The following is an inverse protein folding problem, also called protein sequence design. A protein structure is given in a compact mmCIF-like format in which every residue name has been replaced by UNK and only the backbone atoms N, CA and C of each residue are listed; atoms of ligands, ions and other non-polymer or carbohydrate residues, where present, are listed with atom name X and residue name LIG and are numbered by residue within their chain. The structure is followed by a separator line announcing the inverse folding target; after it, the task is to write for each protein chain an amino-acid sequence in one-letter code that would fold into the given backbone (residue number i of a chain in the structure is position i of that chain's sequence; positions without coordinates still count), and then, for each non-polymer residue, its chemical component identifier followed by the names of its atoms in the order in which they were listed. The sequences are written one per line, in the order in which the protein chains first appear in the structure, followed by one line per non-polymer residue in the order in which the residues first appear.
data_IF_896112012707
#
_entry.id   IF_896112012707
#
_cell.length_a   1.000
_cell.length_b   1.000
_cell.length_c   1.000
_cell.angle_alpha   90.00
_cell.angle_beta   90.00
_cell.angle_gamma   90.00
#
_symmetry.space_group_name_H-M   'P 1'
#
loop_
_entity.id
_entity.type
_entity.pdbx_description
1 polymer ?
#
# COMPACT_ATOMS: atom_id res chain seq x y z
N UNK A 1 -5.34 -33.94 -15.24
CA UNK A 1 -4.80 -33.91 -17.22
C UNK A 1 -3.89 -33.24 -17.10
N UNK A 2 -2.50 -33.17 -16.37
CA UNK A 2 -1.27 -34.08 -17.08
C UNK A 2 -0.66 -32.43 -17.29
N UNK A 3 0.34 -31.98 -17.30
CA UNK A 3 2.12 -32.62 -16.63
C UNK A 3 2.81 -31.49 -16.11
N UNK A 4 3.60 -31.62 -15.20
CA UNK A 4 4.92 -30.62 -14.82
C UNK A 4 6.14 -31.75 -15.66
N UNK A 5 7.51 -31.03 -15.55
CA UNK A 5 8.67 -31.90 -15.79
C UNK A 5 9.30 -31.34 -14.30
N UNK A 6 9.74 -32.38 -13.50
CA UNK A 6 11.14 -31.78 -12.92
C UNK A 6 12.57 -31.65 -12.92
N UNK A 7 13.46 -31.40 -12.62
CA UNK A 7 15.04 -31.70 -12.40
C UNK A 7 15.12 -31.77 -10.97
N UNK A 8 15.61 -33.03 -10.46
CA UNK A 8 16.28 -33.37 -9.39
C UNK A 8 17.75 -32.82 -9.71
N UNK A 9 19.09 -33.32 -8.77
CA UNK A 9 20.45 -33.54 -8.52
C UNK A 9 20.57 -32.83 -6.74
N UNK A 10 20.37 -33.59 -5.77
CA UNK A 10 21.80 -34.73 -5.89
C UNK A 10 21.52 -34.97 -3.85
N UNK A 11 21.64 -36.12 -3.89
CA UNK A 11 22.16 -36.80 -2.55
C UNK A 11 23.37 -36.70 -1.57
N UNK A 12 23.56 -36.57 -0.20
CA UNK A 12 24.01 -36.55 0.39
C UNK A 12 25.54 -38.00 1.45
N UNK A 13 25.94 -38.39 2.38
CA UNK A 13 27.28 -38.10 2.56
C UNK A 13 27.50 -39.25 2.87
N UNK A 14 28.58 -39.41 3.57
CA UNK A 14 29.59 -38.97 4.72
C UNK A 14 31.14 -39.69 4.43
N UNK A 15 32.00 -39.75 5.19
CA UNK A 15 32.67 -40.44 6.26
C UNK A 15 34.00 -40.01 6.97
N UNK A 16 34.28 -40.04 7.93
CA UNK A 16 35.77 -39.85 8.90
C UNK A 16 36.44 -41.25 8.48
N UNK A 17 37.84 -41.13 8.58
CA UNK A 17 38.53 -42.15 9.25
C UNK A 17 39.91 -41.45 9.09
N UNK A 18 40.87 -41.32 9.80
CA UNK A 18 41.19 -42.10 11.16
C UNK A 18 42.79 -42.55 10.66
N UNK A 19 44.19 -42.43 11.57
CA UNK A 19 45.54 -42.93 11.92
C UNK A 19 45.68 -44.28 11.56
N UNK A 20 47.19 -44.18 10.72
CA UNK A 20 48.05 -45.17 11.11
C UNK A 20 49.34 -44.65 9.81
N UNK A 21 50.45 -44.63 11.10
CA UNK A 21 51.63 -45.47 11.25
C UNK A 21 52.47 -46.21 10.21
N UNK A 22 53.26 -46.45 9.64
CA UNK A 22 54.25 -47.44 9.51
C UNK A 22 55.88 -46.67 8.82
N UNK A 23 56.68 -46.90 9.85
CA UNK A 23 58.32 -47.34 9.30
C UNK A 23 58.08 -48.75 8.95
N UNK A 24 59.12 -49.39 8.47
CA UNK A 24 60.29 -49.47 8.19
C UNK A 24 61.59 -49.47 6.52
N UNK A 25 62.44 -49.51 6.61
CA UNK A 25 63.31 -50.42 5.92
C UNK A 25 64.53 -49.87 6.01
N UNK A 26 65.47 -51.26 5.73
CA UNK A 26 67.23 -50.90 6.13
C UNK A 26 67.69 -50.81 4.88
N UNK A 27 69.02 -50.33 5.17
CA UNK A 27 70.47 -50.13 4.46
C UNK A 27 71.69 -50.57 5.18
N UNK A 28 72.40 -51.43 4.93
CA UNK A 28 73.65 -51.77 5.43
C UNK A 28 74.82 -50.81 5.20
N UNK A 29 75.75 -51.45 5.87
CA UNK A 29 77.46 -51.09 6.19
C UNK A 29 78.11 -50.68 4.76
N UNK A 30 78.93 -49.64 5.63
CA UNK A 30 80.63 -50.50 5.67
C UNK A 30 81.38 -49.36 6.47
N UNK A 31 82.52 -50.37 6.52
CA UNK A 31 83.88 -49.37 7.68
C UNK A 31 84.74 -48.45 7.40
N UNK A 32 84.90 -47.54 7.52
CA UNK A 32 86.69 -47.32 8.55
C UNK A 32 86.93 -46.11 8.84
N UNK A 33 87.13 -45.94 9.98
CA UNK A 33 88.24 -44.95 10.82
C UNK A 33 89.21 -45.11 9.95
N UNK A 34 89.83 -43.32 9.73
CA UNK A 34 91.06 -43.10 10.52
C UNK A 34 90.98 -42.18 11.57
N UNK A 35 92.13 -42.08 12.56
CA UNK A 35 92.39 -40.97 13.51
C UNK A 35 92.29 -40.06 13.64
N UNK A 36 91.80 -39.58 14.14
CA UNK A 36 92.05 -37.95 15.15
C UNK A 36 92.95 -37.60 14.60
N UNK A 37 92.66 -35.91 14.83
CA UNK A 37 93.98 -34.85 14.64
C UNK A 37 92.95 -33.76 15.54
N UNK A 38 93.39 -33.46 17.15
CA UNK A 38 92.80 -32.54 17.89
C UNK A 38 92.78 -31.17 17.04
N UNK A 39 92.08 -31.01 16.98
CA UNK A 39 91.79 -29.43 16.85
C UNK A 39 91.14 -29.26 18.54
N UNK A 40 91.83 -28.45 19.01
CA UNK A 40 91.72 -27.32 20.01
C UNK A 40 90.67 -26.13 19.51
N UNK A 41 89.42 -26.57 20.54
CA UNK A 41 88.60 -25.41 20.08
C UNK A 41 89.34 -23.97 20.96
N UNK A 42 89.22 -22.89 19.59
CA UNK A 42 89.66 -21.38 19.86
C UNK A 42 88.29 -21.08 21.02
N UNK A 43 88.40 -20.91 21.98
CA UNK A 43 87.76 -20.04 23.02
C UNK A 43 86.75 -19.07 22.78
N UNK A 44 88.13 -17.98 21.52
CA UNK A 44 87.27 -17.05 21.27
C UNK A 44 86.12 -17.13 19.92
N UNK A 45 85.89 -18.43 19.47
CA UNK A 45 84.99 -18.49 18.12
C UNK A 45 83.38 -18.79 18.55
N UNK A 46 83.81 -19.88 20.00
CA UNK A 46 82.48 -20.36 20.59
C UNK A 46 81.82 -19.46 21.16
N UNK A 47 82.11 -18.41 21.87
CA UNK A 47 81.45 -17.23 22.38
C UNK A 47 81.08 -15.94 21.35
N UNK A 48 81.80 -16.63 20.27
CA UNK A 48 80.45 -15.41 19.10
C UNK A 48 79.76 -16.23 18.98
N UNK A 49 80.09 -17.56 18.68
CA UNK A 49 78.96 -18.30 17.75
C UNK A 49 77.93 -18.45 18.69
N UNK A 50 77.94 -18.67 19.96
CA UNK A 50 76.81 -18.68 20.79
C UNK A 50 76.19 -17.37 21.29
N UNK A 51 77.12 -16.54 21.43
CA UNK A 51 76.18 -14.97 21.02
C UNK A 51 74.95 -15.07 19.75
N UNK A 52 75.46 -15.41 18.53
CA UNK A 52 75.04 -15.19 16.93
C UNK A 52 73.54 -16.51 17.42
N UNK A 53 73.72 -17.71 18.25
CA UNK A 53 72.76 -18.12 18.43
C UNK A 53 71.48 -17.82 19.25
N UNK A 54 72.21 -17.24 20.43
CA UNK A 54 71.19 -16.36 21.06
C UNK A 54 70.23 -15.44 20.68
N UNK A 55 71.23 -14.29 19.56
CA UNK A 55 70.51 -13.52 18.82
C UNK A 55 69.41 -14.24 17.56
N UNK A 56 69.21 -14.89 17.34
CA UNK A 56 69.07 -15.87 16.17
C UNK A 56 67.43 -16.46 16.54
N UNK A 57 67.54 -16.91 18.04
CA UNK A 57 66.44 -17.59 19.30
C UNK A 57 65.65 -16.31 19.45
N UNK A 58 66.34 -15.39 20.13
CA UNK A 58 65.55 -13.91 20.18
C UNK A 58 64.93 -13.13 18.74
N UNK A 59 65.43 -13.49 18.09
CA UNK A 59 64.69 -13.09 16.71
C UNK A 59 63.16 -13.70 16.15
N UNK A 60 63.70 -15.40 16.08
CA UNK A 60 62.82 -16.29 16.10
C UNK A 60 61.77 -16.05 16.82
N UNK A 61 61.64 -15.93 18.41
CA UNK A 61 61.13 -15.43 19.10
C UNK A 61 60.40 -14.31 19.11
N UNK A 62 60.75 -13.14 18.68
CA UNK A 62 60.40 -12.43 18.52
C UNK A 62 59.11 -12.35 17.25
N UNK A 63 59.59 -12.94 16.23
CA UNK A 63 58.39 -13.44 14.84
C UNK A 63 57.39 -13.92 15.26
N UNK A 64 57.61 -15.06 16.32
CA UNK A 64 56.64 -16.33 16.72
C UNK A 64 55.96 -15.45 17.61
N UNK A 65 55.74 -14.88 17.96
CA UNK A 65 55.49 -14.11 19.45
C UNK A 65 54.09 -12.96 18.49
N UNK A 66 55.00 -12.34 17.79
CA UNK A 66 54.39 -11.06 16.98
C UNK A 66 53.13 -11.83 15.93
N UNK A 67 53.85 -12.94 14.93
CA UNK A 67 52.80 -13.45 14.55
C UNK A 67 51.79 -14.05 14.86
N UNK A 68 51.51 -14.72 16.11
CA UNK A 68 50.66 -15.48 17.55
C UNK A 68 49.87 -14.26 17.66
N UNK A 69 50.15 -13.01 18.52
CA UNK A 69 49.19 -12.13 18.44
C UNK A 69 48.45 -11.47 17.16
N UNK A 70 49.32 -11.18 16.38
CA UNK A 70 48.69 -10.54 14.65
C UNK A 70 47.32 -11.78 14.56
N UNK A 71 47.87 -12.99 14.14
CA UNK A 71 46.62 -13.95 13.96
C UNK A 71 45.20 -13.81 15.51
N UNK A 72 45.75 -13.82 16.53
CA UNK A 72 44.64 -13.93 17.52
C UNK A 72 44.18 -12.15 17.52
N UNK A 73 44.31 -11.51 17.13
CA UNK A 73 43.52 -10.46 16.79
C UNK A 73 42.37 -10.12 15.86
N UNK A 74 43.19 -11.22 14.02
CA UNK A 74 42.21 -11.07 13.23
C UNK A 74 41.48 -11.85 14.03
N UNK A 75 41.88 -13.40 14.77
CA UNK A 75 40.31 -13.85 14.64
C UNK A 75 39.50 -13.47 15.53
N UNK A 76 39.55 -13.05 16.22
CA UNK A 76 38.94 -12.07 17.32
C UNK A 76 38.32 -10.59 16.70
N UNK A 77 38.83 -10.02 15.56
CA UNK A 77 38.11 -9.55 15.07
C UNK A 77 37.14 -9.65 13.85
N UNK A 78 37.18 -10.66 13.60
CA UNK A 78 36.26 -11.67 12.48
C UNK A 78 35.20 -12.39 13.14
N UNK A 79 35.30 -12.49 14.44
CA UNK A 79 34.40 -13.16 15.21
C UNK A 79 33.71 -11.79 15.91
N UNK A 80 34.05 -11.17 16.43
CA UNK A 80 33.80 -9.39 16.48
C UNK A 80 32.36 -9.25 15.25
N UNK A 81 32.78 -8.87 14.49
CA UNK A 81 32.50 -8.61 12.85
C UNK A 81 30.78 -9.50 12.78
N UNK A 82 31.34 -10.47 12.61
CA UNK A 82 30.41 -11.80 12.44
C UNK A 82 29.22 -11.63 13.83
N UNK A 83 29.45 -11.35 15.09
CA UNK A 83 28.50 -11.00 16.04
C UNK A 83 28.04 -9.93 15.64
N UNK A 84 28.73 -8.80 14.77
CA UNK A 84 27.60 -7.05 14.58
C UNK A 84 27.09 -8.16 13.43
N UNK A 85 27.74 -7.73 12.42
CA UNK A 85 26.23 -8.56 11.27
C UNK A 85 25.45 -9.52 12.24
N UNK A 86 25.58 -10.95 13.06
CA UNK A 86 24.68 -10.85 13.15
C UNK A 86 23.51 -10.33 14.11
N UNK A 87 23.57 -9.42 15.04
CA UNK A 87 22.85 -8.59 15.78
C UNK A 87 22.55 -7.43 14.96
N UNK A 88 22.85 -6.78 13.89
CA UNK A 88 22.31 -6.00 12.96
C UNK A 88 21.23 -6.86 12.07
N UNK A 89 21.54 -8.11 11.92
CA UNK A 89 20.63 -8.50 10.45
C UNK A 89 19.42 -9.46 11.52
N UNK A 90 19.38 -8.98 13.20
CA UNK A 90 18.70 -9.83 14.39
C UNK A 90 17.75 -8.03 14.67
N UNK A 91 18.23 -7.13 14.88
CA UNK A 91 17.45 -6.04 14.36
C UNK A 91 16.09 -5.85 13.85
N UNK A 92 17.42 -5.87 12.15
CA UNK A 92 16.18 -5.86 11.10
C UNK A 92 14.89 -7.18 11.00
N UNK A 93 15.40 -7.80 11.81
CA UNK A 93 14.23 -8.85 11.32
C UNK A 93 13.15 -8.41 13.07
N UNK A 94 13.46 -8.39 13.72
CA UNK A 94 12.84 -7.62 15.22
C UNK A 94 11.64 -6.06 14.43
N UNK A 95 12.58 -5.34 14.01
CA UNK A 95 12.31 -4.25 13.63
C UNK A 95 10.76 -4.73 12.26
N UNK A 96 10.90 -5.56 10.95
CA UNK A 96 10.14 -5.80 10.32
C UNK A 96 9.17 -6.51 10.75
N UNK A 97 9.26 -7.46 12.02
CA UNK A 97 7.89 -7.64 12.48
C UNK A 97 7.60 -6.79 13.50
N UNK A 98 8.05 -5.87 14.18
CA UNK A 98 7.12 -5.08 14.85
C UNK A 98 6.53 -3.80 13.57
N UNK A 99 6.93 -3.41 12.56
CA UNK A 99 6.05 -3.15 11.68
C UNK A 99 4.90 -3.57 10.97
N UNK A 100 5.27 -5.27 11.22
CA UNK A 100 4.57 -6.10 10.68
C UNK A 100 3.30 -5.96 11.45
N UNK A 101 3.35 -6.54 13.05
CA UNK A 101 2.53 -6.02 14.33
C UNK A 101 1.52 -4.96 13.89
N UNK A 102 2.26 -4.06 14.31
CA UNK A 102 1.59 -2.23 13.51
C UNK A 102 0.17 -2.31 12.35
N UNK A 103 1.13 -2.78 11.17
CA UNK A 103 0.20 -2.94 10.18
C UNK A 103 -0.93 -3.87 10.50
N UNK A 104 -0.65 -4.88 11.40
CA UNK A 104 -1.85 -5.92 11.41
C UNK A 104 -3.16 -5.13 12.27
N UNK A 105 -2.52 -4.73 13.38
CA UNK A 105 -3.05 -3.61 14.29
C UNK A 105 -4.53 -3.04 13.59
N UNK A 106 -3.34 -2.36 12.68
CA UNK A 106 -4.48 -1.26 12.12
C UNK A 106 -5.20 -1.84 11.08
N UNK A 107 -4.67 -3.10 10.38
CA UNK A 107 -5.74 -3.81 9.60
C UNK A 107 -6.88 -4.29 10.05
N UNK A 108 -6.66 -4.44 11.59
CA UNK A 108 -7.63 -4.96 12.37
C UNK A 108 -8.61 -4.13 12.62
N UNK A 109 -7.80 -2.52 13.65
CA UNK A 109 -8.86 -1.17 13.32
C UNK A 109 -9.95 -0.98 12.47
N UNK A 110 -9.45 -1.11 11.25
CA UNK A 110 -10.15 -0.56 9.79
C UNK A 110 -11.26 -1.71 9.93
N UNK A 111 -11.03 -2.66 9.82
CA UNK A 111 -11.53 -3.93 9.90
C UNK A 111 -13.11 -4.14 10.55
N UNK A 112 -12.86 -3.27 11.71
CA UNK A 112 -14.01 -3.48 13.04
C UNK A 112 -15.19 -2.11 12.55
N UNK A 113 -14.47 -1.39 11.72
CA UNK A 113 -15.22 -0.15 11.35
C UNK A 113 -16.76 -0.51 10.70
N UNK A 114 -17.81 0.02 11.05
CA UNK A 114 -19.33 -0.54 10.60
C UNK A 114 -19.78 0.92 10.19
N UNK A 115 -20.30 0.71 8.97
CA UNK A 115 -21.29 2.37 8.54
C UNK A 115 -22.60 1.75 9.15
N UNK A 116 -23.44 2.13 10.10
CA UNK A 116 -24.63 2.08 10.36
C UNK A 116 -25.87 2.97 10.28
N UNK A 117 -26.88 2.41 9.56
CA UNK A 117 -28.56 3.04 9.48
C UNK A 117 -28.20 3.86 8.63
N UNK A 118 -27.55 3.21 6.95
CA UNK A 118 -27.48 3.89 6.04
C UNK A 118 -28.85 4.54 5.55
N UNK A 119 -28.52 6.01 5.79
CA UNK A 119 -30.20 6.52 5.51
C UNK A 119 -30.12 7.72 4.09
N UNK A 120 -31.10 7.55 3.60
CA UNK A 120 -31.54 8.14 2.41
C UNK A 120 -32.12 9.38 2.92
N UNK A 121 -31.23 10.74 2.39
CA UNK A 121 -32.59 11.88 2.74
C UNK A 121 -34.02 11.98 1.74
N UNK A 122 -34.56 12.65 2.57
CA UNK A 122 -35.83 12.63 1.49
C UNK A 122 -36.38 13.36 0.36
N UNK A 123 -35.28 14.49 0.45
CA UNK A 123 -35.31 15.54 -0.54
C UNK A 123 -34.22 14.74 -1.66
N UNK A 124 -34.34 14.94 -2.97
CA UNK A 124 -33.98 14.55 -4.09
C UNK A 124 -32.64 16.00 -4.13
N UNK A 125 -31.38 15.82 -4.67
CA UNK A 125 -30.74 17.43 -4.74
C UNK A 125 -30.88 17.47 -6.27
N UNK A 126 -30.98 16.71 -7.21
CA UNK A 126 -31.23 16.72 -8.68
C UNK A 126 -31.63 15.34 -9.45
N UNK A 127 -31.81 15.45 -10.50
CA UNK A 127 -32.28 14.19 -11.65
C UNK A 127 -31.06 12.93 -10.79
N UNK A 128 -31.49 12.13 -10.89
CA UNK A 128 -30.58 11.01 -10.14
C UNK A 128 -30.04 11.50 -9.26
N UNK A 129 -29.90 12.12 -8.36
CA UNK A 129 -28.88 12.37 -7.06
C UNK A 129 -29.38 12.90 -6.02
N UNK A 130 -29.33 12.00 -5.68
CA UNK A 130 -29.69 11.97 -3.21
C UNK A 130 -28.58 12.31 -2.68
N UNK A 131 -28.75 12.76 -1.15
CA UNK A 131 -27.67 12.84 -0.05
C UNK A 131 -27.71 11.33 0.57
N UNK A 132 -27.30 10.83 1.09
CA UNK A 132 -27.05 9.79 2.17
C UNK A 132 -26.24 9.53 3.09
N UNK A 133 -26.35 9.21 4.36
CA UNK A 133 -25.90 9.21 5.89
C UNK A 133 -26.03 8.68 6.86
N UNK A 134 -24.81 8.45 7.38
CA UNK A 134 -24.30 6.86 8.35
C UNK A 134 -23.99 7.22 9.23
N UNK A 135 -24.01 6.87 10.26
CA UNK A 135 -23.18 6.40 11.66
C UNK A 135 -21.83 5.88 11.64
N UNK A 136 -20.64 6.16 11.93
CA UNK A 136 -19.57 5.03 12.03
C UNK A 136 -19.42 5.07 13.31
N UNK A 137 -19.85 3.75 13.44
CA UNK A 137 -19.32 2.75 14.51
C UNK A 137 -18.10 2.04 14.90
N UNK A 138 -17.70 1.47 16.52
CA UNK A 138 -16.55 0.57 16.31
C UNK A 138 -15.10 2.06 16.22
N UNK A 139 -15.20 3.43 16.21
CA UNK A 139 -13.91 4.31 16.30
C UNK A 139 -13.10 3.62 17.43
N UNK A 140 -11.61 3.47 17.47
CA UNK A 140 -11.05 3.07 18.52
C UNK A 140 -11.29 4.71 19.72
N UNK A 141 -11.06 4.28 21.27
CA UNK A 141 -11.49 5.29 22.23
C UNK A 141 -10.13 5.94 21.62
N UNK A 142 -10.00 7.41 21.81
CA UNK A 142 -9.17 8.37 21.84
C UNK A 142 -8.18 8.89 20.81
N UNK A 143 -8.74 8.14 19.70
CA UNK A 143 -8.49 8.47 18.15
C UNK A 143 -9.37 9.33 17.79
N UNK A 144 -8.74 9.82 16.57
CA UNK A 144 -9.72 11.24 15.51
C UNK A 144 -10.77 10.55 14.50
N UNK A 145 -11.89 10.44 15.34
CA UNK A 145 -13.13 9.72 14.95
C UNK A 145 -13.69 10.63 13.38
N UNK A 146 -13.26 11.85 13.17
CA UNK A 146 -13.54 12.43 12.19
C UNK A 146 -12.28 11.86 10.55
N UNK A 147 -10.77 11.31 11.09
CA UNK A 147 -10.13 10.86 10.41
C UNK A 147 -10.35 9.90 9.79
N UNK A 148 -10.93 8.75 10.89
CA UNK A 148 -11.25 7.34 10.48
C UNK A 148 -12.67 7.23 9.24
N UNK A 149 -13.51 8.55 10.36
CA UNK A 149 -14.28 8.39 8.89
C UNK A 149 -14.22 8.89 7.30
N UNK A 150 -13.52 9.91 7.30
CA UNK A 150 -12.73 10.19 6.10
C UNK A 150 -12.07 9.26 5.42
N UNK A 151 -11.42 7.93 6.09
CA UNK A 151 -10.62 6.84 5.65
C UNK A 151 -11.44 5.79 5.26
N UNK A 152 -12.68 5.77 5.61
CA UNK A 152 -13.93 4.37 5.57
C UNK A 152 -14.59 4.27 4.62
N UNK A 153 -14.41 3.61 3.39
CA UNK A 153 -15.15 2.86 2.28
C UNK A 153 -16.73 2.41 2.54
N UNK A 154 -17.48 2.97 1.63
CA UNK A 154 -19.08 2.18 1.82
C UNK A 154 -19.29 2.17 0.32
N UNK A 155 -20.02 1.17 0.53
CA UNK A 155 -21.29 0.49 -0.87
C UNK A 155 -22.18 1.13 -0.76
N UNK A 156 -23.06 2.09 -1.86
CA UNK A 156 -24.17 2.42 -2.28
C UNK A 156 -24.52 2.03 -3.42
N UNK A 157 -25.58 1.06 -3.26
CA UNK A 157 -26.32 0.97 -4.90
C UNK A 157 -25.29 -0.24 -5.65
N UNK A 158 -24.38 -0.60 -4.99
CA UNK A 158 -23.29 -1.75 -6.01
C UNK A 158 -22.10 -0.59 -6.26
N UNK A 159 -21.59 0.58 -5.63
CA UNK A 159 -20.92 1.23 -5.90
C UNK A 159 -20.05 1.84 -4.70
N UNK A 160 -18.70 1.74 -5.18
CA UNK A 160 -18.19 1.60 -3.33
C UNK A 160 -17.70 3.00 -3.64
N UNK A 161 -17.75 3.78 -2.75
CA UNK A 161 -17.40 4.97 -2.77
C UNK A 161 -15.92 5.15 -1.18
N UNK A 162 -15.08 5.17 -1.72
CA UNK A 162 -13.26 5.56 -0.93
C UNK A 162 -13.67 5.85 0.44
N UNK A 163 -14.33 7.42 0.79
CA UNK A 163 -14.48 8.09 1.42
C UNK A 163 -16.24 9.00 1.45
N UNK A 164 -16.55 9.69 2.47
CA UNK A 164 -17.57 10.53 2.80
C UNK A 164 -17.35 11.78 2.03
N UNK A 165 -18.17 12.76 1.16
CA UNK A 165 -17.91 13.95 1.17
C UNK A 165 -17.60 14.98 2.45
N UNK A 166 -17.86 14.48 3.40
CA UNK A 166 -18.28 15.38 4.82
C UNK A 166 -18.38 14.11 5.72
N UNK A 167 -17.97 14.34 6.67
CA UNK A 167 -18.22 13.90 8.13
C UNK A 167 -18.62 14.80 8.94
N UNK A 168 -19.45 14.69 9.88
CA UNK A 168 -20.25 15.93 10.69
C UNK A 168 -20.37 15.40 12.21
N UNK A 169 -20.01 16.02 13.52
CA UNK A 169 -20.18 15.60 14.90
C UNK A 169 -21.47 15.34 15.21
N UNK A 170 -22.32 14.68 15.61
CA UNK A 170 -23.61 14.68 16.21
C UNK A 170 -23.45 14.75 18.14
N UNK A 171 -24.33 15.16 18.68
CA UNK A 171 -24.07 15.00 20.29
C UNK A 171 -25.48 14.65 20.44
N UNK A 172 -25.85 13.60 20.58
CA UNK A 172 -27.07 12.60 20.94
C UNK A 172 -26.70 11.74 22.45
N UNK A 173 -27.70 12.06 23.22
CA UNK A 173 -27.20 11.83 24.84
C UNK A 173 -26.27 11.56 25.02
N UNK A 174 -25.68 12.60 25.06
CA UNK A 174 -24.20 13.40 25.56
C UNK A 174 -23.33 11.76 25.29
N UNK A 175 -23.36 11.14 23.90
CA UNK A 175 -21.90 10.65 23.22
C UNK A 175 -22.47 11.69 21.79
N UNK A 176 -20.89 11.96 21.72
CA UNK A 176 -20.73 12.16 19.96
C UNK A 176 -20.55 11.18 19.04
N UNK A 177 -21.34 11.10 18.06
CA UNK A 177 -21.72 10.13 17.17
C UNK A 177 -20.93 10.93 15.80
N UNK A 178 -20.58 10.06 15.19
CA UNK A 178 -20.03 10.60 13.79
C UNK A 178 -20.30 10.00 12.17
N UNK A 179 -20.75 11.12 11.69
CA UNK A 179 -21.79 10.87 10.26
C UNK A 179 -20.96 10.84 9.59
N UNK A 180 -21.02 10.04 8.67
CA UNK A 180 -20.28 10.35 6.84
C UNK A 180 -21.49 10.89 6.07
N UNK A 181 -21.31 11.81 5.31
CA UNK A 181 -22.31 11.86 4.08
C UNK A 181 -22.00 11.59 2.62
N UNK A 182 -22.58 11.16 1.63
CA UNK A 182 -22.62 10.94 0.09
C UNK A 182 -23.26 11.65 -0.62
N UNK A 183 -23.24 11.99 -1.46
CA UNK A 183 -24.19 12.81 -2.85
C UNK A 183 -23.82 11.20 -3.66
N UNK A 184 -24.78 10.60 -3.83
CA UNK A 184 -25.18 9.25 -4.94
C UNK A 184 -25.63 10.03 -6.14
N UNK A 185 -25.23 9.26 -6.86
CA UNK A 185 -25.05 10.30 -8.44
C UNK A 185 -26.25 9.54 -9.22
N UNK A 186 -26.49 8.05 -9.45
CA UNK A 186 -26.65 7.31 -10.06
C UNK A 186 -27.98 6.42 -9.13
N UNK A 187 -28.90 5.64 -10.22
CA UNK A 187 -29.53 4.45 -9.18
C UNK A 187 -30.50 5.18 -8.22
N UNK A 188 -30.64 6.41 -8.48
CA UNK A 188 -31.86 6.98 -7.26
C UNK A 188 -33.31 6.83 -8.25
N UNK A 189 -34.40 5.93 -7.89
CA UNK A 189 -35.06 5.91 -8.88
C UNK A 189 -36.37 6.84 -8.68
N UNK A 190 -36.25 6.93 -7.31
CA UNK A 190 -37.45 7.96 -6.70
C UNK A 190 -36.83 9.75 -6.92
N UNK A 191 -35.58 9.86 -7.26
CA UNK A 191 -35.24 11.34 -8.09
C UNK A 191 -34.98 11.37 -9.51
N UNK A 192 -35.94 10.75 -10.28
CA UNK A 192 -35.86 10.51 -11.80
C UNK A 192 -37.11 11.28 -12.11
N UNK A 193 -36.86 12.65 -12.24
CA UNK A 193 -38.30 13.23 -12.83
C UNK A 193 -38.31 12.81 -14.37
N UNK A 194 -39.54 13.25 -14.92
CA UNK A 194 -39.45 13.10 -16.45
C UNK A 194 -40.39 14.25 -17.18
N UNK A 195 -40.09 14.42 -18.38
CA UNK A 195 -40.98 15.25 -19.02
C UNK A 195 -41.84 14.71 -19.82
N UNK A 196 -43.54 15.43 -19.50
CA UNK A 196 -44.24 15.32 -20.33
C UNK A 196 -44.35 15.75 -22.36
N UNK A 197 -45.82 15.50 -22.68
CA UNK A 197 -45.41 16.11 -24.34
C UNK A 197 -44.78 17.48 -24.70
N UNK A 198 -43.61 17.60 -25.55
CA UNK A 198 -42.82 18.31 -25.87
C UNK A 198 -43.89 19.06 -27.10
N UNK A 199 -44.23 20.49 -26.61
CA UNK A 199 -45.47 21.07 -27.25
C UNK A 199 -44.57 22.37 -28.01
N UNK A 200 -44.53 22.22 -29.37
CA UNK A 200 -43.79 23.28 -30.36
C UNK A 200 -45.00 24.47 -29.95
N UNK A 201 -44.26 25.46 -29.43
CA UNK A 201 -45.07 27.07 -29.16
C UNK A 201 -44.55 27.54 -30.39
N UNK A 202 -44.36 29.14 -29.92
CA UNK A 202 -43.91 30.44 -31.21
C UNK A 202 -42.72 30.39 -31.54
N UNK A 203 -42.58 30.86 -32.73
CA UNK A 203 -40.74 31.16 -32.89
C UNK A 203 -40.67 32.37 -33.14
N UNK A 204 -38.75 32.34 -32.77
CA UNK A 204 -38.40 33.48 -32.37
C UNK A 204 -37.29 33.84 -33.48
N UNK A 205 -38.04 34.66 -34.76
CA UNK A 205 -37.22 34.74 -35.65
C UNK A 205 -37.24 33.33 -37.30
N UNK A 206 -37.04 33.64 -38.15
CA UNK A 206 -37.19 32.53 -38.74
C UNK A 206 -36.26 31.18 -38.74
N UNK A 207 -35.54 31.38 -37.51
CA UNK A 207 -34.79 29.86 -37.61
C UNK A 207 -34.50 29.21 -36.17
N UNK A 208 -35.39 30.06 -35.42
CA UNK A 208 -35.57 29.22 -33.92
C UNK A 208 -36.88 29.20 -33.66
N UNK A 209 -37.50 27.90 -32.74
CA UNK A 209 -38.34 27.49 -31.94
C UNK A 209 -38.37 27.47 -30.80
N UNK A 210 -39.25 27.88 -29.64
CA UNK A 210 -39.58 27.12 -28.41
C UNK A 210 -40.62 25.88 -28.36
N UNK A 211 -39.47 25.23 -27.56
CA UNK A 211 -40.58 24.06 -27.34
C UNK A 211 -40.58 23.87 -25.95
N UNK A 212 -41.58 23.47 -25.40
CA UNK A 212 -41.98 23.30 -23.72
C UNK A 212 -42.54 22.03 -23.58
N UNK A 213 -42.58 21.74 -22.35
CA UNK A 213 -42.68 20.62 -21.53
C UNK A 213 -42.68 20.58 -20.33
N UNK A 214 -44.03 19.89 -19.68
CA UNK A 214 -44.20 20.22 -18.37
C UNK A 214 -43.19 18.82 -17.22
N UNK A 215 -42.85 19.51 -16.12
CA UNK A 215 -42.30 17.86 -15.37
C UNK A 215 -42.79 17.25 -14.14
N UNK A 216 -42.35 16.32 -14.18
CA UNK A 216 -43.17 15.25 -13.57
C UNK A 216 -42.65 14.40 -12.80
N UNK A 217 -43.28 13.95 -11.27
CA UNK A 217 -42.57 13.28 -10.40
C UNK A 217 -41.53 14.05 -9.27
N UNK A 218 -41.63 15.37 -9.48
CA UNK A 218 -40.92 16.25 -8.29
C UNK A 218 -41.90 16.08 -7.03
N UNK A 219 -41.04 16.13 -6.18
CA UNK A 219 -41.72 15.53 -4.85
C UNK A 219 -41.63 16.72 -3.99
N UNK A 220 -43.15 17.52 -4.29
CA UNK A 220 -43.23 18.74 -3.19
C UNK A 220 -43.67 17.85 -1.74
N UNK A 221 -43.31 18.65 -0.20
CA UNK A 221 -42.54 19.64 -0.64
C UNK A 221 -41.19 19.95 -0.55
N UNK A 222 -40.34 18.72 -0.59
CA UNK A 222 -38.75 18.68 -0.26
C UNK A 222 -38.07 19.01 -1.13
N UNK A 223 -38.49 18.61 -2.59
CA UNK A 223 -37.35 18.69 -3.94
C UNK A 223 -37.62 20.14 -3.87
N UNK A 224 -36.36 20.66 -4.37
CA UNK A 224 -36.09 22.05 -4.90
C UNK A 224 -36.58 21.90 -7.02
N UNK A 225 -37.77 22.39 -6.91
CA UNK A 225 -38.33 22.20 -8.33
C UNK A 225 -37.35 22.96 -9.26
N UNK A 226 -36.22 23.89 -8.73
CA UNK A 226 -35.33 24.76 -10.04
C UNK A 226 -34.60 23.44 -10.31
N UNK A 227 -33.75 22.50 -9.17
CA UNK A 227 -32.58 21.79 -9.36
C UNK A 227 -32.98 20.77 -10.14
N UNK A 228 -34.04 19.82 -9.80
CA UNK A 228 -35.00 18.65 -10.78
C UNK A 228 -35.32 19.79 -11.78
N UNK A 229 -36.05 20.63 -12.04
CA UNK A 229 -36.05 21.19 -14.11
C UNK A 229 -34.85 21.09 -14.19
N UNK A 230 -33.72 21.95 -13.77
CA UNK A 230 -32.34 22.22 -14.50
C UNK A 230 -31.39 20.66 -14.53
N UNK A 231 -32.06 19.76 -14.12
CA UNK A 231 -30.65 18.81 -13.55
C UNK A 231 -32.02 17.35 -15.02
N UNK A 232 -33.05 18.02 -15.04
CA UNK A 232 -33.62 16.68 -15.99
C UNK A 232 -33.60 16.81 -17.52
N UNK A 233 -32.64 15.50 -17.83
CA UNK A 233 -32.06 15.42 -19.17
C UNK A 233 -33.67 15.45 -20.25
N UNK A 234 -33.22 15.65 -21.45
CA UNK A 234 -34.60 15.59 -22.20
C UNK A 234 -33.99 15.03 -23.65
N UNK A 235 -35.05 14.59 -24.38
CA UNK A 235 -34.65 14.02 -25.34
C UNK A 235 -35.52 13.81 -26.75
N UNK A 236 -35.63 14.94 -27.20
CA UNK A 236 -36.39 14.99 -28.60
C UNK A 236 -36.14 15.51 -29.62
N UNK A 237 -36.38 15.47 -30.91
CA UNK A 237 -36.07 16.01 -32.51
C UNK A 237 -34.70 15.29 -33.06
N UNK A 238 -34.30 14.01 -32.44
CA UNK A 238 -32.97 13.42 -32.51
C UNK A 238 -31.78 14.23 -31.67
N UNK A 239 -31.97 15.07 -30.79
CA UNK A 239 -31.49 15.55 -29.77
C UNK A 239 -31.42 15.42 -28.47
N UNK A 240 -30.18 15.46 -27.76
CA UNK A 240 -30.05 15.54 -26.40
C UNK A 240 -29.86 16.39 -25.91
N UNK A 241 -30.39 17.28 -24.70
CA UNK A 241 -30.30 17.97 -23.83
C UNK A 241 -30.54 17.76 -23.09
N UNK A 242 -28.89 18.20 -22.11
CA UNK A 242 -28.80 17.82 -20.57
C UNK A 242 -29.66 18.66 -19.79
N UNK A 243 -30.00 19.70 -20.04
CA UNK A 243 -30.44 20.66 -19.34
C UNK A 243 -31.62 21.76 -20.38
N UNK A 244 -32.47 21.91 -19.71
CA UNK A 244 -33.32 22.98 -20.19
C UNK A 244 -32.61 24.55 -20.65
N UNK A 245 -32.99 25.14 -21.25
CA UNK A 245 -33.01 26.95 -21.29
C UNK A 245 -33.44 27.59 -20.39
N UNK A 246 -34.76 27.43 -19.88
CA UNK A 246 -35.18 27.76 -18.95
C UNK A 246 -36.27 27.36 -18.15
N UNK A 247 -36.43 27.22 -16.88
CA UNK A 247 -37.54 26.52 -16.32
C UNK A 247 -38.14 27.61 -15.00
N UNK A 248 -39.85 27.51 -15.56
CA UNK A 248 -40.71 28.28 -14.74
C UNK A 248 -41.96 27.55 -13.70
N UNK A 249 -41.55 27.83 -12.58
CA UNK A 249 -42.86 26.55 -11.60
C UNK A 249 -44.08 28.29 -11.82
N UNK A 250 -44.98 27.58 -12.47
CA UNK A 250 -46.44 28.04 -12.96
C UNK A 250 -47.27 27.58 -11.98
N UNK A 251 -47.01 27.41 -10.45
CA UNK A 251 -47.94 26.98 -9.35
C UNK A 251 -48.47 25.64 -9.88
N UNK A 252 -50.27 25.60 -9.61
CA UNK A 252 -51.00 24.71 -10.17
C UNK A 252 -51.01 24.07 -11.72
N UNK A 253 -50.09 24.40 -12.35
CA UNK A 253 -49.80 24.15 -13.94
C UNK A 253 -48.75 23.50 -14.05
N UNK A 254 -48.01 23.57 -12.59
CA UNK A 254 -46.33 22.84 -12.83
C UNK A 254 -45.64 23.30 -12.89
N UNK A 255 -44.34 22.78 -12.79
CA UNK A 255 -42.95 23.42 -13.42
C UNK A 255 -43.13 23.11 -15.10
N UNK A 256 -43.13 24.34 -15.77
CA UNK A 256 -42.27 23.41 -17.51
C UNK A 256 -40.77 24.78 -17.60
N UNK A 257 -40.41 23.83 -18.40
CA UNK A 257 -39.09 23.90 -19.02
C UNK A 257 -39.36 24.36 -20.36
N UNK A 258 -38.66 25.07 -20.88
CA UNK A 258 -38.26 25.43 -22.37
C UNK A 258 -36.83 25.28 -23.07
N UNK A 259 -36.77 25.21 -24.18
CA UNK A 259 -35.90 24.64 -24.97
C UNK A 259 -35.87 25.39 -26.33
N UNK A 260 -35.03 26.47 -26.83
CA UNK A 260 -35.03 27.58 -28.17
C UNK A 260 -33.95 26.27 -29.21
N UNK A 261 -34.57 25.35 -29.85
CA UNK A 261 -34.10 24.97 -30.84
C UNK A 261 -34.25 25.83 -32.46
N UNK A 262 -33.37 25.42 -33.30
CA UNK A 262 -32.95 25.66 -34.38
C UNK A 262 -33.60 25.01 -35.33
N UNK A 263 -34.13 25.34 -36.26
CA UNK A 263 -35.59 24.88 -37.35
C UNK A 263 -35.27 25.46 -38.44
N UNK A 264 -35.48 24.79 -39.49
CA UNK A 264 -35.76 25.54 -41.12
C UNK A 264 -36.51 26.30 -41.37
N UNK A 265 -35.95 27.38 -42.12
CA UNK A 265 -37.22 28.81 -42.21
C UNK A 265 -38.88 28.32 -42.49
N UNK A 266 -38.83 27.32 -43.33
CA UNK A 266 -40.02 27.05 -43.52
C UNK A 266 -40.67 26.49 -42.09
N UNK A 267 -40.45 26.31 -41.40
CA UNK A 267 -40.70 25.56 -40.06
C UNK A 267 -41.53 26.96 -39.35
N UNK A 268 -40.90 28.39 -39.40
CA UNK A 268 -40.96 29.57 -38.51
C UNK A 268 -41.63 30.57 -39.79
N UNK A 269 -41.78 30.00 -40.96
CA UNK A 269 -42.56 31.33 -42.08
C UNK A 269 -43.81 30.87 -41.98
#
# INVERSE_FOLDING_TARGET
MTNAPRRTWGLSPPSCQAVANEEPEAGLVNERTPLRKDQTPDERNWLRTSAFILIAVLLVGRVVSDYTNTNRRDVQERTLQAKVIAVAHREEVVQAKEDAILADEERRKHAGLIWWDLTAEKRCLAYEKRMYHAELLNVPEREDAQGWCMQTSIEIHGITYDHPELCTHEWVDGVAKTIGHWTVNSNEPTCKTWWGNHQKKECYGSHKRRVEARLFNHQEPWDNWTEMCFSTPSEFAWHKFDHPDTCENKGRSGIIASWFIDVDEKECS
#
